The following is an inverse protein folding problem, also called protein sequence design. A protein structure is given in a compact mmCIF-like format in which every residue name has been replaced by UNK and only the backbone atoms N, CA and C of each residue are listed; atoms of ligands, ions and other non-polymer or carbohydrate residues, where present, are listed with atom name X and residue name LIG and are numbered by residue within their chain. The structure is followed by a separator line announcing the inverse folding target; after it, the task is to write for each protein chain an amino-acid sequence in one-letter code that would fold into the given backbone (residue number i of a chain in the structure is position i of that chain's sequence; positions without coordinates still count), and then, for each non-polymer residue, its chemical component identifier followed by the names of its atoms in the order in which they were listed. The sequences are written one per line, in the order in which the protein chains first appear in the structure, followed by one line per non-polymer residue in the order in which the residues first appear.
data_IF_080136345357
#
_entry.id   IF_080136345357
#
_cell.length_a   1.000
_cell.length_b   1.000
_cell.length_c   1.000
_cell.angle_alpha   90.00
_cell.angle_beta   90.00
_cell.angle_gamma   90.00
#
_symmetry.space_group_name_H-M   'P 1'
#
loop_
_entity.id
_entity.type
_entity.pdbx_description
1 polymer ?
#
# COMPACT_ATOMS: atom_id res chain seq x y z
N UNK A 1 3.70 -14.24 -0.77
CA UNK A 1 3.08 -12.97 -0.40
C UNK A 1 1.62 -13.73 0.18
N UNK A 2 0.97 -13.08 1.20
CA UNK A 2 -0.25 -13.14 1.66
C UNK A 2 -0.96 -11.69 1.23
N UNK A 3 -2.33 -12.06 0.66
CA UNK A 3 -3.31 -11.19 0.78
C UNK A 3 -4.01 -11.42 1.95
N UNK A 4 -4.60 -10.18 2.63
CA UNK A 4 -6.15 -10.25 3.63
C UNK A 4 -6.93 -9.14 3.13
N UNK A 5 -7.89 -9.04 3.43
CA UNK A 5 -8.95 -8.47 3.36
C UNK A 5 -9.19 -7.54 4.52
N UNK A 6 -8.55 -6.84 4.49
CA UNK A 6 -8.92 -5.94 6.00
C UNK A 6 -10.12 -4.85 5.91
N UNK A 7 -11.04 -4.74 7.43
CA UNK A 7 -11.65 -4.25 7.49
C UNK A 7 -11.48 -2.60 7.42
N UNK A 8 -12.29 -1.83 8.53
CA UNK A 8 -11.74 -0.29 8.77
C UNK A 8 -10.25 -0.35 9.54
N UNK A 9 -9.36 0.54 8.88
CA UNK A 9 -8.01 0.61 9.64
C UNK A 9 -7.52 1.95 10.24
N UNK A 10 -9.16 2.35 10.79
CA UNK A 10 -9.25 3.77 11.17
C UNK A 10 -8.70 5.12 10.51
N UNK A 11 -8.66 4.40 9.25
CA UNK A 11 -7.96 5.85 8.05
C UNK A 11 -9.01 5.53 7.06
N UNK A 12 -10.55 5.96 7.41
CA UNK A 12 -11.39 5.89 6.24
C UNK A 12 -11.16 7.20 5.42
N UNK A 13 -10.20 8.28 5.81
CA UNK A 13 -10.57 9.58 5.17
C UNK A 13 -9.39 9.50 4.05
N UNK A 14 -8.29 8.37 4.21
CA UNK A 14 -7.09 7.75 3.50
C UNK A 14 -7.70 6.67 2.25
N UNK A 15 -8.95 6.01 2.50
CA UNK A 15 -9.26 5.07 1.55
C UNK A 15 -9.62 5.58 0.23
N UNK A 16 -8.73 4.35 -0.44
CA UNK A 16 -8.64 3.00 -0.33
C UNK A 16 -7.13 2.95 0.49
N UNK A 17 -6.71 1.97 1.43
CA UNK A 17 -5.47 2.02 2.30
C UNK A 17 -5.07 0.94 2.27
N UNK A 18 -3.97 0.48 1.89
CA UNK A 18 -3.03 -0.90 1.87
C UNK A 18 -2.01 -0.57 3.05
N UNK A 19 -1.66 -1.52 3.55
CA UNK A 19 -0.31 -1.78 4.79
C UNK A 19 0.42 -2.90 4.27
N UNK A 20 1.71 -2.57 4.22
CA UNK A 20 2.62 -3.65 3.76
C UNK A 20 3.42 -4.25 4.97
N UNK A 21 3.64 -5.01 5.66
CA UNK A 21 4.27 -5.54 6.70
C UNK A 21 5.55 -6.59 6.32
N UNK A 22 6.23 -6.66 6.64
CA UNK A 22 7.13 -6.01 8.21
C UNK A 22 7.09 -4.13 8.42
N UNK A 23 7.44 -3.90 7.29
CA UNK A 23 7.92 -2.69 6.91
C UNK A 23 6.77 -1.29 7.73
N UNK A 24 5.26 -1.85 7.62
CA UNK A 24 4.43 -0.83 8.06
C UNK A 24 3.88 0.05 7.20
N UNK A 25 4.35 0.14 6.14
CA UNK A 25 4.38 1.17 4.91
C UNK A 25 2.70 0.96 4.94
N UNK A 26 2.31 2.17 4.42
CA UNK A 26 1.16 2.65 4.27
C UNK A 26 0.74 3.48 2.66
N UNK A 27 -0.04 2.66 1.82
CA UNK A 27 0.03 3.31 0.29
C UNK A 27 -1.72 3.56 0.20
N UNK A 28 -1.91 5.03 -0.34
CA UNK A 28 -3.15 4.79 -1.38
C UNK A 28 -2.57 4.36 -2.69
N UNK A 29 -4.18 4.19 -3.22
CA UNK A 29 -4.24 3.82 -4.77
C UNK A 29 -5.29 4.22 -5.37
N UNK A 30 -5.39 4.45 -6.82
CA UNK A 30 -6.59 5.19 -7.31
C UNK A 30 -6.80 4.22 -8.52
N UNK A 31 -5.74 3.76 -9.36
CA UNK A 31 -6.64 2.58 -10.03
C UNK A 31 -5.46 1.03 -10.08
N UNK A 32 -5.61 0.05 -10.64
CA UNK A 32 -4.80 -1.25 -10.82
C UNK A 32 -3.24 -1.18 -11.07
N UNK A 33 -2.67 -0.03 -12.08
CA UNK A 33 -1.37 0.37 -12.10
C UNK A 33 -0.80 0.65 -11.04
N UNK A 34 -1.71 1.64 -9.92
CA UNK A 34 -0.66 1.93 -8.76
C UNK A 34 -0.46 0.33 -7.89
N UNK A 35 -1.15 -0.53 -7.87
CA UNK A 35 -1.35 -1.64 -7.69
C UNK A 35 -0.05 -2.61 -7.57
N UNK A 36 0.01 -2.66 -9.25
CA UNK A 36 0.87 -3.34 -10.14
C UNK A 36 2.50 -2.92 -9.88
N UNK A 37 2.32 -1.27 -9.47
CA UNK A 37 3.60 -0.86 -9.86
C UNK A 37 3.95 -0.70 -8.02
N UNK A 38 3.15 -1.03 -6.63
CA UNK A 38 3.60 -0.88 -5.53
C UNK A 38 3.90 -2.78 -4.70
N UNK A 39 3.55 -3.62 -6.29
CA UNK A 39 3.81 -5.11 -6.08
C UNK A 39 5.47 -4.95 -6.86
N UNK A 40 5.73 -4.25 -7.79
CA UNK A 40 6.78 -4.85 -8.42
C UNK A 40 8.28 -3.80 -7.98
N UNK A 41 7.48 -2.85 -7.41
CA UNK A 41 8.77 -1.98 -6.61
C UNK A 41 8.97 -2.54 -5.84
N UNK A 42 7.75 -2.51 -4.45
CA UNK A 42 8.01 -2.63 -3.36
C UNK A 42 8.63 -3.76 -2.52
N UNK A 43 7.11 -4.45 -3.15
CA UNK A 43 7.43 -5.94 -3.45
C UNK A 43 8.30 -7.34 -3.38
N UNK A 44 8.81 -7.07 -5.08
CA UNK A 44 9.99 -7.75 -6.01
C UNK A 44 10.98 -6.61 -5.85
N UNK A 45 11.11 -5.70 -5.76
CA UNK A 45 12.45 -4.81 -5.49
C UNK A 45 12.81 -3.92 -4.56
N UNK A 46 12.01 -3.97 -3.36
CA UNK A 46 12.24 -3.64 -1.99
C UNK A 46 12.40 -2.06 -1.44
N UNK A 47 11.78 -1.37 -3.18
CA UNK A 47 11.59 -0.56 -2.64
C UNK A 47 10.52 0.97 -2.94
N UNK A 48 10.32 1.00 -1.94
CA UNK A 48 9.14 1.91 -1.24
C UNK A 48 8.52 3.01 -2.27
N UNK A 49 7.15 3.19 -2.64
CA UNK A 49 6.90 4.44 -3.93
C UNK A 49 6.33 5.01 -2.91
N UNK A 50 7.77 5.86 -2.51
CA UNK A 50 6.78 7.63 -1.95
C UNK A 50 5.67 8.30 -2.70
N UNK A 51 5.39 8.02 -3.64
CA UNK A 51 4.70 9.19 -4.70
C UNK A 51 2.96 8.56 -4.28
N UNK A 52 2.99 7.46 -3.63
CA UNK A 52 1.51 6.64 -3.17
C UNK A 52 1.92 6.36 -1.68
N UNK A 53 2.57 6.48 -1.53
CA UNK A 53 2.82 6.68 0.38
C UNK A 53 2.56 7.16 1.32
N UNK A 54 1.63 7.07 2.03
CA UNK A 54 0.94 7.56 3.05
C UNK A 54 1.71 7.64 4.11
N UNK A 55 2.42 9.09 4.07
CA UNK A 55 3.13 9.43 5.08
C UNK A 55 2.37 9.87 6.48
N UNK A 56 2.22 9.53 7.65
CA UNK A 56 1.75 10.11 8.79
C UNK A 56 2.61 9.75 10.13
#
# INVERSE_FOLDING_TARGET
MRINKAGCLERCELGPALVVYPEGVWYTYVDESDIDEIVDSHLVNGKVVERLKIDQ
#
